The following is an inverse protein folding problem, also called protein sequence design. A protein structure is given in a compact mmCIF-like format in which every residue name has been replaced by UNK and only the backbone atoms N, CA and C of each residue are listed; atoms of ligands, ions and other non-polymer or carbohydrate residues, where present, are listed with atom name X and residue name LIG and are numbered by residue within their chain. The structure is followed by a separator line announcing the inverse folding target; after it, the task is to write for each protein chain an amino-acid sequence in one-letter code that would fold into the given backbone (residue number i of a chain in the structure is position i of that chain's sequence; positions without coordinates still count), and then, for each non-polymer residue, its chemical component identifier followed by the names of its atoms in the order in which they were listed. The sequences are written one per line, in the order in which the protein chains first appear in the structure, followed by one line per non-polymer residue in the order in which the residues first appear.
data_IF_685784797158
#
_entry.id   IF_685784797158
#
_cell.length_a   1.000
_cell.length_b   1.000
_cell.length_c   1.000
_cell.angle_alpha   90.00
_cell.angle_beta   90.00
_cell.angle_gamma   90.00
#
_symmetry.space_group_name_H-M   'P 1'
#
loop_
_entity.id
_entity.type
_entity.pdbx_description
1 polymer ?
#
# COMPACT_ATOMS: atom_id res chain seq x y z
N UNK A 1 63.64 -60.57 -2.93
CA UNK A 1 63.51 -60.17 -1.74
C UNK A 1 61.99 -59.47 -1.35
N UNK A 2 61.59 -60.51 -0.72
CA UNK A 2 60.08 -60.64 -0.38
C UNK A 2 59.84 -59.87 1.16
N UNK A 3 58.81 -58.57 1.24
CA UNK A 3 57.40 -58.67 1.65
C UNK A 3 56.22 -58.12 0.96
N UNK A 4 55.00 -58.17 1.48
CA UNK A 4 53.67 -58.06 1.08
C UNK A 4 52.91 -57.15 1.42
N UNK A 5 52.06 -56.15 0.69
CA UNK A 5 50.58 -56.03 0.79
C UNK A 5 49.72 -55.45 1.89
N UNK A 6 48.87 -54.88 1.95
CA UNK A 6 47.40 -54.58 1.93
C UNK A 6 47.09 -54.02 2.94
N UNK A 7 46.26 -52.72 2.06
CA UNK A 7 44.58 -51.82 1.99
C UNK A 7 44.30 -51.14 2.98
N UNK A 8 43.86 -49.78 2.53
CA UNK A 8 42.73 -49.23 3.17
C UNK A 8 42.25 -47.71 3.13
N UNK A 9 41.54 -46.72 2.78
CA UNK A 9 40.49 -45.58 3.14
C UNK A 9 40.56 -44.34 2.76
N UNK A 10 39.56 -43.92 2.18
CA UNK A 10 39.00 -42.57 1.36
C UNK A 10 39.07 -41.37 2.99
N UNK A 11 39.08 -40.54 2.38
CA UNK A 11 39.02 -39.11 2.93
C UNK A 11 38.31 -38.22 1.73
N UNK A 12 37.37 -37.08 2.06
CA UNK A 12 37.24 -36.42 3.24
C UNK A 12 35.64 -36.11 3.70
N UNK A 13 35.53 -35.22 4.85
CA UNK A 13 35.46 -34.05 5.05
C UNK A 13 34.19 -33.47 5.34
N UNK A 14 35.03 -32.66 6.80
CA UNK A 14 34.15 -31.35 7.61
C UNK A 14 32.65 -31.74 8.19
N UNK A 15 32.25 -31.37 9.08
CA UNK A 15 31.34 -30.68 10.01
C UNK A 15 31.45 -29.65 10.27
N UNK A 16 30.00 -28.44 9.89
CA UNK A 16 28.87 -28.48 9.75
C UNK A 16 28.57 -27.29 10.31
N UNK A 17 26.99 -26.84 9.94
CA UNK A 17 26.00 -26.41 10.17
C UNK A 17 24.42 -26.54 9.98
N UNK A 18 24.19 -26.23 10.44
CA UNK A 18 22.44 -26.70 10.91
C UNK A 18 21.58 -25.62 10.74
N UNK A 19 20.80 -26.59 9.49
CA UNK A 19 19.83 -25.81 8.98
C UNK A 19 18.71 -26.36 9.33
N UNK A 20 17.77 -25.27 10.10
CA UNK A 20 16.50 -25.88 10.70
C UNK A 20 15.58 -26.37 9.77
N UNK A 21 14.97 -27.48 9.78
CA UNK A 21 14.16 -28.15 9.04
C UNK A 21 12.72 -27.74 9.02
N UNK A 22 11.85 -26.74 8.13
CA UNK A 22 10.42 -26.41 8.21
C UNK A 22 10.06 -27.53 7.05
N UNK A 23 8.86 -28.26 7.44
CA UNK A 23 8.14 -28.97 7.23
C UNK A 23 6.96 -28.70 6.08
N UNK A 24 6.94 -28.45 4.56
CA UNK A 24 6.06 -28.27 3.92
C UNK A 24 5.29 -29.66 3.57
N UNK A 25 4.47 -30.43 3.56
CA UNK A 25 3.52 -31.21 3.27
C UNK A 25 3.43 -30.90 1.62
N UNK A 26 4.23 -31.82 0.61
CA UNK A 26 3.80 -31.96 -0.90
C UNK A 26 2.80 -33.02 -0.70
N UNK A 27 1.88 -32.54 -1.46
CA UNK A 27 0.84 -33.28 -2.63
C UNK A 27 1.52 -33.73 -3.49
N UNK A 28 1.83 -35.16 -4.01
CA UNK A 28 2.11 -35.49 -5.28
C UNK A 28 0.92 -36.29 -5.79
N UNK A 29 0.39 -36.52 -7.08
CA UNK A 29 -0.01 -37.28 -7.47
C UNK A 29 0.21 -38.48 -8.41
N UNK A 30 -0.87 -39.21 -8.57
CA UNK A 30 -0.86 -40.52 -9.36
C UNK A 30 -1.69 -41.71 -9.14
N UNK A 31 -2.60 -42.26 -9.93
CA UNK A 31 -3.70 -42.49 -10.64
C UNK A 31 -3.08 -44.41 -10.36
N UNK A 32 -4.31 -45.54 -10.13
CA UNK A 32 -6.13 -45.55 -10.97
C UNK A 32 -6.88 -46.25 -10.21
N UNK A 33 -8.06 -46.28 -10.71
CA UNK A 33 -9.22 -46.87 -10.81
C UNK A 33 -9.41 -48.25 -10.76
N UNK A 34 -9.64 -48.75 -9.82
CA UNK A 34 -10.97 -50.16 -9.71
C UNK A 34 -11.32 -50.63 -8.76
N UNK A 35 -12.34 -50.84 -9.72
CA UNK A 35 -14.24 -51.59 -8.76
C UNK A 35 -14.15 -52.95 -8.96
N UNK A 36 -14.87 -53.03 -7.61
CA UNK A 36 -15.98 -54.18 -7.24
C UNK A 36 -15.54 -55.18 -6.85
N UNK A 37 -16.14 -55.73 -5.47
CA UNK A 37 -16.95 -56.37 -5.15
C UNK A 37 -16.49 -58.50 -4.87
N UNK A 38 -16.28 -58.96 -3.89
CA UNK A 38 -15.99 -60.02 -3.44
C UNK A 38 -15.91 -60.32 -2.25
N UNK A 39 -16.40 -60.45 -1.08
CA UNK A 39 -17.43 -61.74 0.00
C UNK A 39 -16.45 -62.78 -0.38
N UNK A 40 -15.93 -62.70 0.99
CA UNK A 40 -16.22 -64.38 1.65
C UNK A 40 -15.17 -64.75 1.85
N UNK A 41 -14.32 -64.90 3.32
CA UNK A 41 -13.64 -66.40 3.65
C UNK A 41 -13.62 -66.43 5.33
N UNK A 42 -14.48 -66.87 5.62
CA UNK A 42 -14.24 -67.82 6.79
C UNK A 42 -13.70 -67.41 8.17
N UNK A 43 -14.58 -67.95 8.92
CA UNK A 43 -15.63 -67.96 10.25
C UNK A 43 -14.55 -68.84 10.76
N UNK A 44 -14.80 -68.80 12.28
CA UNK A 44 -14.54 -69.74 13.50
C UNK A 44 -13.89 -69.34 14.21
N UNK A 45 -13.85 -68.41 15.61
CA UNK A 45 -13.91 -69.15 16.65
C UNK A 45 -14.96 -68.62 17.97
N UNK A 46 -15.41 -68.99 18.76
CA UNK A 46 -16.13 -68.69 20.25
C UNK A 46 -16.01 -67.04 20.91
N UNK A 47 -17.79 -67.31 20.75
CA UNK A 47 -18.37 -66.05 22.22
C UNK A 47 -18.35 -66.72 23.35
N UNK A 48 -18.42 -66.60 24.94
CA UNK A 48 -18.93 -65.74 25.44
C UNK A 48 -18.43 -64.98 26.18
N UNK A 49 -19.75 -63.44 26.84
CA UNK A 49 -20.25 -62.58 27.60
C UNK A 49 -18.99 -61.88 29.12
N UNK A 50 -19.10 -60.71 28.12
CA UNK A 50 -18.71 -59.89 29.41
C UNK A 50 -19.73 -58.48 29.17
N UNK A 51 -20.86 -58.44 29.92
CA UNK A 51 -21.46 -57.01 30.39
C UNK A 51 -21.54 -55.68 29.55
N UNK A 52 -22.56 -55.40 29.09
CA UNK A 52 -23.35 -54.21 28.51
C UNK A 52 -22.91 -53.38 29.83
N UNK A 53 -22.08 -52.15 30.01
CA UNK A 53 -22.55 -50.44 30.55
C UNK A 53 -22.33 -49.72 29.61
N UNK A 54 -23.04 -48.95 29.48
CA UNK A 54 -22.52 -47.66 28.95
C UNK A 54 -23.03 -46.75 27.75
N UNK A 55 -23.88 -47.18 27.03
CA UNK A 55 -24.12 -46.25 25.73
C UNK A 55 -25.72 -45.49 26.63
N UNK A 56 -25.28 -44.23 27.29
CA UNK A 56 -26.76 -43.32 27.25
C UNK A 56 -26.87 -42.29 25.81
N UNK A 57 -27.64 -42.35 24.91
CA UNK A 57 -28.11 -41.33 24.36
C UNK A 57 -28.17 -40.50 24.60
N UNK A 58 -28.01 -39.52 24.17
CA UNK A 58 -27.99 -37.91 24.99
C UNK A 58 -29.61 -37.72 24.38
N UNK A 59 -30.96 -37.98 25.32
CA UNK A 59 -32.05 -37.12 24.90
C UNK A 59 -32.56 -35.66 24.37
N UNK A 60 -32.90 -35.17 23.81
CA UNK A 60 -33.21 -34.30 23.01
C UNK A 60 -33.32 -32.82 23.96
N UNK A 61 -32.81 -31.80 24.03
CA UNK A 61 -32.87 -30.54 24.74
C UNK A 61 -32.99 -29.91 23.48
N UNK A 62 -34.68 -30.01 23.14
CA UNK A 62 -34.85 -28.73 22.29
C UNK A 62 -34.77 -26.98 22.76
N UNK A 63 -34.45 -26.46 22.48
CA UNK A 63 -33.43 -24.85 22.82
C UNK A 63 -32.58 -24.23 22.13
N UNK A 64 -31.62 -24.27 20.86
CA UNK A 64 -31.05 -23.79 19.97
C UNK A 64 -32.27 -22.90 19.25
N UNK A 65 -32.87 -22.04 20.03
CA UNK A 65 -33.66 -20.94 19.58
C UNK A 65 -33.11 -20.58 18.11
N UNK A 66 -33.84 -20.43 17.26
CA UNK A 66 -33.29 -19.65 16.09
C UNK A 66 -32.69 -18.46 16.62
N UNK A 67 -31.66 -18.10 15.97
CA UNK A 67 -31.71 -16.73 16.07
C UNK A 67 -32.50 -15.18 16.28
N UNK A 68 -33.00 -14.65 17.10
CA UNK A 68 -33.95 -14.30 17.12
C UNK A 68 -34.29 -12.93 15.51
N UNK A 69 -35.01 -13.20 15.01
CA UNK A 69 -34.99 -12.68 13.33
C UNK A 69 -33.81 -10.80 13.24
N UNK A 70 -33.98 -10.29 14.10
CA UNK A 70 -33.64 -9.15 14.60
C UNK A 70 -31.81 -9.55 14.08
N UNK A 71 -31.66 -10.14 14.46
CA UNK A 71 -29.94 -10.65 14.64
C UNK A 71 -29.78 -10.82 13.46
N UNK A 72 -30.36 -11.76 12.68
CA UNK A 72 -30.27 -12.04 11.24
C UNK A 72 -30.09 -10.81 10.17
N UNK A 73 -31.40 -9.77 10.41
CA UNK A 73 -31.29 -8.70 9.56
C UNK A 73 -29.98 -7.87 9.91
N UNK A 74 -29.72 -7.52 11.31
CA UNK A 74 -28.95 -6.89 11.74
C UNK A 74 -27.34 -7.41 11.24
N UNK A 75 -27.04 -8.63 11.07
CA UNK A 75 -25.93 -9.39 10.30
C UNK A 75 -25.66 -9.33 8.65
N UNK A 76 -26.95 -9.50 8.27
CA UNK A 76 -26.88 -9.05 6.63
C UNK A 76 -26.83 -7.86 6.43
N UNK A 77 -27.36 -6.28 7.00
CA UNK A 77 -27.35 -5.00 6.90
C UNK A 77 -25.82 -4.76 7.21
N UNK A 78 -25.47 -5.36 8.32
CA UNK A 78 -23.49 -4.95 8.84
C UNK A 78 -22.60 -5.34 7.39
N UNK A 79 -22.92 -6.71 6.92
CA UNK A 79 -22.39 -7.16 6.08
C UNK A 79 -22.56 -6.41 4.64
N UNK A 80 -24.14 -6.61 4.01
CA UNK A 80 -23.84 -5.64 2.87
C UNK A 80 -23.09 -4.38 3.21
N UNK A 81 -23.13 -3.33 4.13
CA UNK A 81 -22.68 -2.34 4.38
C UNK A 81 -20.94 -2.20 4.39
N UNK A 82 -20.73 -3.05 5.17
CA UNK A 82 -19.30 -3.44 4.95
C UNK A 82 -18.66 -3.95 3.40
N UNK A 83 -19.79 -4.50 2.70
CA UNK A 83 -19.49 -4.23 1.03
C UNK A 83 -19.33 -3.11 0.50
N UNK A 84 -19.99 -2.70 0.83
CA UNK A 84 -20.35 -1.52 -0.42
C UNK A 84 -19.35 -0.30 0.16
N UNK A 85 -18.89 -0.58 1.75
CA UNK A 85 -17.95 0.45 2.08
C UNK A 85 -16.52 0.34 1.86
N UNK A 86 -16.27 -1.25 1.82
CA UNK A 86 -14.60 -1.30 2.13
C UNK A 86 -14.11 -1.96 0.15
N UNK A 87 -15.59 -2.55 -0.58
CA UNK A 87 -15.56 -3.44 -1.75
C UNK A 87 -16.34 -2.88 -2.72
N UNK A 88 -16.56 -1.39 -3.04
CA UNK A 88 -17.10 -1.08 -4.07
C UNK A 88 -17.84 -1.90 -5.50
N UNK A 89 -18.86 -2.58 -5.58
CA UNK A 89 -19.44 -3.18 -6.69
C UNK A 89 -20.47 -2.40 -7.24
N UNK A 90 -20.87 -2.16 -8.68
CA UNK A 90 -21.93 -1.90 -8.77
C UNK A 90 -22.12 -0.61 -8.32
N UNK A 91 -23.49 -0.15 -7.58
CA UNK A 91 -24.00 0.84 -7.60
C UNK A 91 -23.05 1.57 -6.03
N UNK A 92 -22.60 0.68 -5.30
CA UNK A 92 -21.57 1.32 -4.40
C UNK A 92 -20.44 2.29 -5.10
N UNK A 93 -20.23 2.38 -6.21
CA UNK A 93 -18.93 3.47 -6.84
C UNK A 93 -19.52 4.92 -7.17
N UNK A 94 -21.12 5.15 -7.10
CA UNK A 94 -22.11 6.55 -7.03
C UNK A 94 -21.65 6.91 -5.47
N UNK A 95 -21.68 6.21 -4.72
CA UNK A 95 -21.35 6.86 -3.29
C UNK A 95 -19.82 7.44 -3.12
N UNK A 96 -18.80 6.19 -3.79
CA UNK A 96 -17.49 6.88 -3.58
C UNK A 96 -17.22 7.68 -4.05
N UNK A 97 -18.34 8.30 -5.59
CA UNK A 97 -17.79 9.27 -6.39
C UNK A 97 -18.26 10.70 -5.91
N UNK A 98 -19.62 10.53 -5.49
CA UNK A 98 -19.96 11.09 -4.54
C UNK A 98 -19.68 12.00 -3.50
N UNK A 99 -18.28 10.86 -2.47
CA UNK A 99 -17.62 11.51 -1.59
C UNK A 99 -16.30 11.92 -2.22
N UNK A 100 -15.98 11.65 -2.83
CA UNK A 100 -14.77 11.96 -4.10
C UNK A 100 -15.22 13.63 -4.50
N UNK A 101 -16.07 13.61 -5.14
CA UNK A 101 -16.56 15.20 -5.65
C UNK A 101 -17.13 16.18 -4.68
N UNK A 102 -17.35 15.67 -3.43
CA UNK A 102 -17.58 16.34 -1.91
C UNK A 102 -15.87 16.94 -1.56
N UNK A 103 -15.28 16.25 -1.33
CA UNK A 103 -13.76 16.45 -1.18
C UNK A 103 -13.00 17.41 -2.46
N UNK A 104 -13.36 17.05 -3.41
CA UNK A 104 -12.87 17.52 -4.45
C UNK A 104 -13.12 19.10 -4.53
N UNK A 105 -14.23 19.22 -4.42
CA UNK A 105 -15.32 20.59 -4.45
C UNK A 105 -14.53 21.69 -3.13
N UNK A 106 -14.16 20.94 -1.67
CA UNK A 106 -13.87 21.36 -0.97
C UNK A 106 -12.26 21.80 -1.41
N UNK A 107 -11.69 20.91 -2.25
CA UNK A 107 -10.23 21.41 -2.31
C UNK A 107 -10.30 22.90 -3.41
N UNK A 108 -11.18 22.61 -4.01
CA UNK A 108 -10.93 23.45 -5.24
C UNK A 108 -11.58 24.81 -4.40
N UNK A 109 -12.79 24.90 -3.39
CA UNK A 109 -12.80 25.99 -3.13
C UNK A 109 -11.62 26.67 -2.30
N UNK A 110 -11.13 25.78 -1.53
CA UNK A 110 -9.71 26.26 -0.43
C UNK A 110 -8.97 27.22 -1.89
N UNK A 111 -8.94 26.61 -3.04
CA UNK A 111 -8.00 27.56 -3.80
C UNK A 111 -8.26 28.70 -4.35
N UNK A 112 -9.78 28.78 -4.30
CA UNK A 112 -10.30 30.34 -4.91
C UNK A 112 -10.80 30.97 -3.23
N UNK A 113 -10.10 30.40 -2.32
CA UNK A 113 -10.23 31.11 -0.85
C UNK A 113 -9.08 31.96 -0.96
N UNK A 114 -8.08 31.44 -1.72
CA UNK A 114 -6.61 32.09 -1.88
C UNK A 114 -6.53 33.34 -2.68
N UNK A 115 -7.88 33.48 -3.69
CA UNK A 115 -7.62 34.75 -4.48
C UNK A 115 -8.23 35.45 -3.64
N UNK A 116 -7.69 36.88 -3.51
CA UNK A 116 -8.14 37.90 -2.60
C UNK A 116 -9.59 38.60 -3.58
N UNK A 117 -9.69 38.36 -4.79
CA UNK A 117 -11.02 38.91 -5.11
C UNK A 117 -12.47 37.97 -5.01
N UNK A 118 -11.86 36.98 -4.26
CA UNK A 118 -12.78 36.48 -3.68
C UNK A 118 -13.12 35.03 -2.50
N UNK A 119 -12.60 35.91 -2.21
CA UNK A 119 -12.37 35.54 -0.61
C UNK A 119 -13.06 35.58 0.43
N UNK A 120 -14.04 36.36 0.66
CA UNK A 120 -14.99 36.52 1.60
C UNK A 120 -16.10 35.59 1.35
N UNK A 121 -16.49 35.35 -0.32
CA UNK A 121 -17.34 34.69 -0.15
C UNK A 121 -17.18 33.21 -0.27
N UNK A 122 -16.10 33.00 -0.50
CA UNK A 122 -15.31 31.69 -1.01
C UNK A 122 -15.23 31.02 0.87
N UNK A 123 -14.52 31.85 1.70
CA UNK A 123 -14.75 31.23 3.25
C UNK A 123 -15.85 30.89 3.97
N UNK A 124 -16.59 31.67 3.58
CA UNK A 124 -18.19 31.29 4.01
C UNK A 124 -18.42 30.14 3.36
N UNK A 125 -18.34 29.60 2.30
CA UNK A 125 -18.65 28.39 1.35
C UNK A 125 -18.07 27.31 2.40
N UNK A 126 -16.47 27.79 2.01
CA UNK A 126 -15.72 26.45 2.29
C UNK A 126 -16.23 26.24 4.21
N UNK A 127 -16.60 27.32 4.63
CA UNK A 127 -16.75 26.65 6.64
C UNK A 127 -17.90 26.15 6.46
N UNK A 128 -18.96 26.26 5.19
CA UNK A 128 -20.24 25.39 5.73
C UNK A 128 -19.61 23.93 5.26
N UNK A 129 -19.01 23.48 4.24
CA UNK A 129 -18.52 22.31 3.29
C UNK A 129 -17.86 21.72 3.91
N UNK A 130 -16.87 22.53 4.91
CA UNK A 130 -16.12 22.05 6.05
C UNK A 130 -16.92 21.30 7.46
N UNK A 131 -17.93 21.53 7.41
CA UNK A 131 -19.04 21.19 8.58
C UNK A 131 -19.60 19.96 7.78
N UNK A 132 -20.27 20.31 6.61
CA UNK A 132 -20.54 19.28 6.36
C UNK A 132 -19.99 18.30 5.96
N UNK A 133 -18.36 17.76 5.17
CA UNK A 133 -17.83 16.91 5.34
C UNK A 133 -16.99 16.64 6.43
N UNK A 134 -17.37 16.93 7.63
CA UNK A 134 -16.76 16.25 8.56
C UNK A 134 -17.58 15.46 9.37
N UNK A 135 -18.85 16.29 9.47
CA UNK A 135 -20.39 15.12 9.39
C UNK A 135 -20.44 14.10 8.55
N UNK A 136 -20.45 14.08 7.68
CA UNK A 136 -20.16 13.10 6.69
C UNK A 136 -18.94 12.15 6.82
N UNK A 137 -17.57 11.96 6.90
CA UNK A 137 -16.99 11.69 7.47
C UNK A 137 -16.83 11.01 8.82
N UNK A 138 -17.19 11.58 9.80
CA UNK A 138 -17.66 11.01 11.48
C UNK A 138 -18.52 10.11 11.35
N UNK A 139 -19.64 10.32 10.19
CA UNK A 139 -20.92 9.13 9.97
C UNK A 139 -20.20 8.22 9.23
N UNK A 140 -19.66 8.16 8.46
CA UNK A 140 -19.11 6.91 7.20
C UNK A 140 -17.98 6.19 8.10
N UNK A 141 -17.22 6.70 9.41
CA UNK A 141 -15.94 6.68 10.00
C UNK A 141 -16.71 5.11 11.47
N UNK A 142 -17.57 6.01 12.12
CA UNK A 142 -18.41 4.97 12.82
C UNK A 142 -19.04 3.88 12.71
N UNK A 143 -19.83 4.09 10.77
CA UNK A 143 -20.58 3.17 10.23
C UNK A 143 -19.84 2.06 10.21
N UNK A 144 -17.93 2.82 9.54
CA UNK A 144 -17.20 1.56 8.46
C UNK A 144 -16.03 0.45 10.31
N UNK A 145 -16.35 1.28 11.42
CA UNK A 145 -16.08 0.61 12.50
C UNK A 145 -17.13 -0.54 12.73
N UNK A 146 -18.39 -0.13 12.82
CA UNK A 146 -19.78 -0.55 13.14
C UNK A 146 -19.76 -2.14 12.39
N UNK A 147 -19.78 -1.40 11.17
CA UNK A 147 -19.93 -2.18 9.89
C UNK A 147 -18.64 -3.75 10.62
N UNK A 148 -17.10 -3.32 10.11
CA UNK A 148 -16.45 -4.51 10.44
C UNK A 148 -17.01 -4.91 11.43
N UNK A 149 -17.35 -5.32 12.36
CA UNK A 149 -17.68 -6.11 13.34
C UNK A 149 -18.66 -7.54 12.81
N UNK A 150 -18.66 -7.47 11.00
CA UNK A 150 -19.72 -8.32 10.74
C UNK A 150 -18.77 -9.54 10.34
N UNK A 151 -17.29 -9.56 10.53
CA UNK A 151 -16.26 -10.44 10.14
C UNK A 151 -15.83 -11.38 11.42
N UNK A 152 -15.79 -12.61 11.90
CA UNK A 152 -15.61 -13.26 12.30
C UNK A 152 -14.29 -12.59 12.84
N UNK A 153 -12.96 -12.31 12.62
CA UNK A 153 -11.93 -11.80 12.52
C UNK A 153 -11.99 -10.49 14.02
N UNK A 154 -12.66 -9.44 13.87
CA UNK A 154 -13.26 -8.71 14.15
C UNK A 154 -14.40 -8.58 15.48
N UNK A 155 -14.60 -9.56 15.82
CA UNK A 155 -15.71 -9.84 16.96
C UNK A 155 -15.07 -9.01 18.21
N UNK A 156 -16.19 -8.53 18.94
CA UNK A 156 -15.81 -7.72 19.98
C UNK A 156 -15.27 -6.52 20.11
N UNK A 157 -15.27 -5.35 21.36
CA UNK A 157 -14.09 -4.71 21.64
C UNK A 157 -12.82 -4.47 20.84
N UNK A 158 -12.24 -5.81 21.58
CA UNK A 158 -10.61 -6.14 21.03
C UNK A 158 -10.70 -6.28 19.62
N UNK A 159 -11.67 -6.73 18.72
CA UNK A 159 -11.80 -6.90 17.48
C UNK A 159 -11.63 -6.00 16.47
N UNK A 160 -12.46 -4.76 16.97
CA UNK A 160 -12.43 -3.38 16.81
C UNK A 160 -11.82 -2.49 16.70
N UNK A 161 -11.16 -2.49 17.85
CA UNK A 161 -10.05 -1.64 18.30
C UNK A 161 -8.50 -2.10 16.95
N UNK A 162 -8.56 -3.58 16.88
CA UNK A 162 -7.67 -3.98 16.08
C UNK A 162 -7.58 -3.21 14.19
N UNK A 163 -9.21 -3.37 14.18
CA UNK A 163 -9.13 -2.94 13.01
C UNK A 163 -8.53 -1.21 13.19
N UNK A 164 -9.66 -0.58 13.90
CA UNK A 164 -9.16 0.95 14.11
C UNK A 164 -7.31 1.05 13.91
N UNK A 165 -6.68 0.37 14.50
CA UNK A 165 -5.28 0.61 14.20
C UNK A 165 -4.24 0.19 12.61
N UNK A 166 -5.14 -0.20 11.72
CA UNK A 166 -4.99 -0.24 10.57
C UNK A 166 -4.37 1.30 9.78
N UNK A 167 -3.38 1.56 9.46
CA UNK A 167 -2.79 3.07 9.03
C UNK A 167 -4.07 3.61 8.16
N UNK A 168 -4.56 3.24 7.40
CA UNK A 168 -5.84 3.76 6.65
C UNK A 168 -6.43 5.16 8.05
N UNK A 169 -7.50 3.75 8.71
CA UNK A 169 -7.88 3.87 9.74
C UNK A 169 -7.63 4.92 10.70
N UNK A 170 -6.39 5.22 11.01
CA UNK A 170 -5.68 6.13 11.76
C UNK A 170 -5.61 7.42 11.53
N UNK A 171 -5.00 7.32 9.56
CA UNK A 171 -5.31 8.47 9.13
C UNK A 171 -6.87 9.12 9.02
N UNK A 172 -7.69 8.37 9.11
CA UNK A 172 -9.15 8.91 9.03
C UNK A 172 -9.22 9.57 10.33
N UNK A 173 -9.09 8.90 10.89
CA UNK A 173 -9.61 9.54 12.37
C UNK A 173 -8.69 10.90 13.20
N UNK A 174 -6.96 10.59 12.26
CA UNK A 174 -6.23 12.04 13.12
C UNK A 174 -7.04 13.05 12.18
N UNK A 175 -7.20 12.88 10.71
CA UNK A 175 -7.75 13.81 9.64
C UNK A 175 -9.33 14.25 10.37
N UNK A 176 -10.47 13.78 11.34
CA UNK A 176 -11.41 13.87 11.92
C UNK A 176 -10.94 14.81 13.00
N UNK A 177 -10.21 14.25 13.90
CA UNK A 177 -9.98 14.99 14.98
C UNK A 177 -9.05 16.63 14.61
N UNK A 178 -8.33 16.84 13.71
CA UNK A 178 -7.71 17.36 13.25
C UNK A 178 -8.55 18.77 12.84
N UNK A 179 -9.49 18.29 11.72
CA UNK A 179 -10.80 18.98 11.59
C UNK A 179 -11.21 19.34 12.31
N UNK A 180 -12.17 18.90 13.84
CA UNK A 180 -12.88 19.25 14.83
C UNK A 180 -11.92 20.53 15.34
N UNK A 181 -10.80 20.23 15.52
CA UNK A 181 -10.08 21.18 16.53
C UNK A 181 -10.09 22.68 15.85
N UNK A 182 -9.49 22.17 14.08
CA UNK A 182 -9.62 23.55 13.76
C UNK A 182 -11.03 24.18 13.43
N UNK A 183 -12.22 23.50 13.48
CA UNK A 183 -13.25 24.09 13.56
C UNK A 183 -13.49 25.11 15.15
N UNK A 184 -12.98 24.00 15.80
CA UNK A 184 -13.73 24.72 17.66
C UNK A 184 -12.70 25.88 17.62
N UNK A 185 -11.33 25.40 17.00
CA UNK A 185 -10.22 26.83 17.57
C UNK A 185 -11.13 28.38 16.21
N UNK A 186 -11.82 27.97 15.42
CA UNK A 186 -12.02 28.94 14.46
C UNK A 186 -13.41 29.66 15.30
N UNK A 187 -14.30 29.10 15.93
CA UNK A 187 -15.16 29.56 16.45
C UNK A 187 -15.06 30.44 17.97
N UNK A 188 -13.78 30.73 18.34
CA UNK A 188 -13.55 31.87 19.59
C UNK A 188 -12.89 32.71 18.82
N UNK A 189 -13.25 33.30 17.61
CA UNK A 189 -12.79 34.92 17.25
C UNK A 189 -11.49 35.30 17.22
N UNK A 190 -10.69 34.67 17.32
CA UNK A 190 -9.40 35.03 17.60
C UNK A 190 -8.32 35.28 16.80
N UNK A 191 -7.42 36.01 16.61
CA UNK A 191 -6.29 36.20 15.36
C UNK A 191 -5.78 34.84 14.84
N UNK A 192 -6.40 33.90 15.62
CA UNK A 192 -6.12 32.69 14.71
C UNK A 192 -6.87 31.92 13.33
N UNK A 193 -7.83 32.91 13.40
CA UNK A 193 -8.53 32.60 12.32
C UNK A 193 -7.89 32.13 10.48
N UNK A 194 -7.44 33.46 10.51
CA UNK A 194 -6.67 33.66 9.06
C UNK A 194 -5.26 32.28 9.23
N UNK A 195 -4.88 31.97 10.31
CA UNK A 195 -3.80 30.99 10.77
C UNK A 195 -4.88 29.47 10.65
N UNK A 196 -5.88 29.62 11.20
CA UNK A 196 -7.10 28.59 11.20
C UNK A 196 -7.21 27.74 9.82
N UNK A 197 -7.63 28.80 8.78
CA UNK A 197 -7.78 28.79 7.75
C UNK A 197 -7.01 28.09 7.01
N UNK A 198 -5.15 28.57 7.11
CA UNK A 198 -4.13 28.50 6.43
C UNK A 198 -4.05 26.78 6.47
N UNK A 199 -4.03 26.02 7.89
CA UNK A 199 -3.96 24.55 8.65
C UNK A 199 -5.42 24.03 7.73
N UNK A 200 -6.54 24.01 7.15
CA UNK A 200 -7.59 23.54 6.71
C UNK A 200 -6.94 23.19 5.60
N UNK A 201 -5.98 23.92 4.71
CA UNK A 201 -5.76 24.03 3.77
C UNK A 201 -4.95 22.41 3.40
N UNK A 202 -3.80 22.49 4.40
CA UNK A 202 -3.03 20.67 4.33
C UNK A 202 -3.93 19.90 5.05
N UNK A 203 -4.97 20.15 5.90
CA UNK A 203 -6.00 19.09 6.07
C UNK A 203 -6.42 18.25 4.93
N UNK A 204 -6.86 19.22 4.18
CA UNK A 204 -7.96 18.70 2.86
C UNK A 204 -7.16 17.99 1.61
N UNK A 205 -6.02 17.85 1.54
CA UNK A 205 -4.48 17.44 0.98
C UNK A 205 -4.70 15.91 1.78
N UNK A 206 -4.51 16.29 2.80
CA UNK A 206 -4.56 14.76 3.97
C UNK A 206 -6.29 14.08 3.73
N UNK A 207 -7.30 14.50 3.24
CA UNK A 207 -8.49 14.04 3.27
C UNK A 207 -8.80 13.27 1.45
N UNK A 208 -7.44 13.72 0.76
CA UNK A 208 -7.44 13.31 -0.47
C UNK A 208 -7.04 12.10 -0.76
N UNK A 209 -6.18 11.59 0.32
CA UNK A 209 -4.99 10.41 0.55
C UNK A 209 -5.79 9.41 0.81
N UNK A 210 -6.87 9.39 1.86
CA UNK A 210 -7.10 8.49 1.96
C UNK A 210 -8.51 7.90 1.33
N UNK A 211 -8.94 8.44 0.09
CA UNK A 211 -9.52 7.70 -0.83
C UNK A 211 -8.75 6.77 -1.84
N UNK A 212 -7.29 6.49 -1.34
CA UNK A 212 -7.21 4.80 -1.61
C UNK A 212 -7.19 4.29 -0.08
N UNK A 213 -8.67 3.67 0.13
CA UNK A 213 -8.82 3.01 1.05
C UNK A 213 -8.18 1.16 1.23
N UNK A 214 -7.76 1.18 0.31
CA UNK A 214 -7.36 -0.58 0.28
C UNK A 214 -5.72 -0.10 0.48
N UNK A 215 -5.26 0.60 0.05
CA UNK A 215 -3.70 0.83 -0.19
C UNK A 215 -3.20 -0.44 -1.40
N UNK A 216 -4.20 -0.43 -2.35
CA UNK A 216 -4.43 -1.23 -3.54
C UNK A 216 -3.05 -0.85 -4.19
N UNK A 217 -3.37 0.65 -4.64
CA UNK A 217 -2.25 1.59 -5.46
C UNK A 217 -1.18 1.33 -4.86
N UNK A 218 -0.51 1.77 -3.71
CA UNK A 218 -0.15 1.68 -2.73
C UNK A 218 0.94 -0.02 -2.78
N UNK A 219 0.13 -0.77 -2.67
CA UNK A 219 0.85 -2.30 -3.09
C UNK A 219 1.32 -2.56 -4.43
N UNK A 220 0.53 -2.42 -5.24
CA UNK A 220 1.14 -2.40 -6.59
C UNK A 220 2.17 -1.59 -6.65
N UNK A 221 2.18 -0.41 -6.50
CA UNK A 221 3.44 0.44 -6.73
C UNK A 221 4.63 -0.13 -5.95
N UNK A 222 4.75 -0.75 -4.64
CA UNK A 222 5.06 -0.94 -3.70
C UNK A 222 5.82 -2.17 -4.35
N UNK A 223 5.04 -3.06 -4.68
CA UNK A 223 5.18 -4.59 -5.35
C UNK A 223 6.19 -4.43 -6.39
N UNK A 224 5.64 -3.46 -7.46
CA UNK A 224 6.73 -3.23 -8.80
C UNK A 224 8.20 -2.35 -8.46
N UNK A 225 7.99 -1.68 -7.33
CA UNK A 225 9.42 -1.25 -7.33
C UNK A 225 10.24 -2.03 -6.11
N UNK A 226 9.43 -2.88 -5.26
CA UNK A 226 10.59 -4.11 -4.67
C UNK A 226 10.88 -5.05 -5.82
N UNK A 227 10.13 -5.29 -6.89
CA UNK A 227 10.52 -6.04 -7.95
C UNK A 227 11.91 -5.35 -8.83
N UNK A 228 11.82 -4.45 -9.05
CA UNK A 228 12.71 -3.69 -9.70
C UNK A 228 13.62 -2.98 -9.00
N UNK A 229 13.81 -3.00 -7.96
CA UNK A 229 14.92 -2.56 -6.69
C UNK A 229 16.10 -1.75 -6.94
N UNK A 230 16.65 -3.63 -7.34
CA UNK A 230 18.06 -3.34 -7.86
C UNK A 230 18.50 -2.04 -9.05
N UNK A 231 17.65 -2.24 -9.97
CA UNK A 231 17.44 -1.54 -11.13
C UNK A 231 17.58 0.09 -10.77
N UNK A 232 16.40 0.22 -10.00
CA UNK A 232 15.74 1.63 -9.78
C UNK A 232 17.25 2.01 -8.75
N UNK A 233 17.45 1.69 -7.71
CA UNK A 233 18.47 1.84 -6.80
C UNK A 233 20.14 2.21 -7.67
N UNK A 234 20.53 1.52 -8.70
CA UNK A 234 21.30 1.42 -9.45
C UNK A 234 21.35 2.84 -10.56
N UNK A 235 19.67 2.94 -10.90
CA UNK A 235 20.17 3.88 -11.62
C UNK A 235 19.57 5.92 -10.98
N UNK A 236 19.31 5.49 -10.09
CA UNK A 236 19.26 6.28 -8.99
C UNK A 236 20.96 6.53 -8.67
N UNK A 237 21.77 6.08 -8.12
CA UNK A 237 22.70 6.13 -7.60
C UNK A 237 23.69 6.49 -8.90
N UNK A 238 23.74 5.61 -9.71
CA UNK A 238 24.34 6.85 -10.83
C UNK A 238 23.75 8.14 -12.05
N UNK A 239 23.13 8.47 -11.33
CA UNK A 239 22.10 9.73 -12.15
C UNK A 239 22.73 10.68 -10.98
N UNK A 240 22.71 10.32 -9.64
CA UNK A 240 22.98 11.21 -8.47
C UNK A 240 24.73 11.36 -8.71
N UNK A 241 25.79 10.45 -8.66
CA UNK A 241 26.87 11.08 -8.90
C UNK A 241 27.38 11.52 -10.05
N UNK A 242 26.81 11.15 -11.38
CA UNK A 242 26.24 12.21 -12.46
C UNK A 242 25.96 13.99 -11.94
N UNK A 243 25.00 13.53 -11.54
CA UNK A 243 24.39 15.21 -10.70
C UNK A 243 25.43 15.49 -10.02
N UNK A 244 25.87 14.87 -9.20
CA UNK A 244 27.40 15.80 -8.37
C UNK A 244 28.28 16.44 -9.27
N UNK A 245 28.92 15.34 -10.13
CA UNK A 245 29.89 15.61 -10.80
C UNK A 245 29.99 16.59 -11.57
N UNK A 246 29.01 16.26 -12.31
CA UNK A 246 27.93 17.34 -13.67
C UNK A 246 28.46 19.14 -12.89
N UNK A 247 27.54 19.04 -11.79
CA UNK A 247 27.13 20.36 -11.21
C UNK A 247 29.17 20.68 -10.21
N UNK A 248 29.90 20.14 -10.12
CA UNK A 248 31.44 20.46 -9.44
C UNK A 248 32.09 20.95 -11.08
N UNK A 249 31.74 20.39 -12.22
CA UNK A 249 32.98 20.79 -12.94
C UNK A 249 32.23 21.55 -13.60
N UNK A 250 30.97 22.05 -13.62
CA UNK A 250 30.32 23.12 -14.20
C UNK A 250 30.71 24.20 -13.48
N UNK A 251 30.59 24.16 -12.15
CA UNK A 251 31.03 25.48 -11.41
C UNK A 251 32.27 25.75 -11.27
N UNK A 252 33.67 24.57 -11.48
CA UNK A 252 34.82 24.97 -11.13
C UNK A 252 34.43 25.69 -12.80
N UNK A 253 34.37 25.50 -13.71
CA UNK A 253 34.37 25.80 -15.30
C UNK A 253 33.98 27.56 -15.01
N UNK A 254 32.73 28.05 -14.14
CA UNK A 254 32.28 29.13 -14.45
C UNK A 254 32.10 30.32 -13.33
N UNK A 255 33.19 29.71 -12.00
CA UNK A 255 33.30 29.87 -10.82
C UNK A 255 34.36 30.92 -11.63
N UNK A 256 33.81 32.66 -10.86
CA UNK A 256 34.71 33.55 -11.41
C UNK A 256 34.33 34.48 -12.33
N UNK A 257 33.34 33.82 -13.65
CA UNK A 257 33.18 34.44 -15.12
C UNK A 257 31.45 34.70 -15.05
N UNK A 258 31.25 34.25 -14.20
CA UNK A 258 29.82 34.40 -13.99
C UNK A 258 28.40 34.16 -12.72
N UNK A 259 28.31 35.47 -12.37
CA UNK A 259 27.17 35.51 -10.83
C UNK A 259 25.98 34.59 -11.05
N UNK A 260 25.68 33.38 -11.76
CA UNK A 260 24.62 32.49 -11.68
C UNK A 260 25.31 31.23 -10.86
N UNK A 261 26.82 30.94 -11.11
CA UNK A 261 27.55 30.11 -10.21
C UNK A 261 28.28 30.31 -9.07
N UNK A 262 27.94 31.51 -8.01
CA UNK A 262 28.67 31.77 -7.47
C UNK A 262 29.39 30.83 -5.76
N UNK A 263 28.01 30.01 -5.48
CA UNK A 263 28.29 28.90 -4.46
C UNK A 263 28.00 27.76 -5.43
N UNK A 264 28.63 26.56 -4.69
CA UNK A 264 28.07 25.33 -5.24
C UNK A 264 26.83 24.98 -4.91
N UNK A 265 26.07 25.27 -4.17
CA UNK A 265 24.66 24.78 -4.21
C UNK A 265 24.13 25.42 -5.20
N UNK A 266 24.23 26.79 -6.16
CA UNK A 266 23.71 27.10 -7.28
C UNK A 266 23.91 26.40 -8.55
N UNK A 267 25.32 25.84 -8.83
CA UNK A 267 25.73 24.85 -9.08
C UNK A 267 24.61 23.16 -8.88
N UNK A 268 24.70 23.00 -8.28
CA UNK A 268 23.49 21.65 -8.00
C UNK A 268 22.37 22.04 -7.81
N UNK A 269 21.74 23.05 -7.61
CA UNK A 269 20.35 23.79 -8.12
C UNK A 269 20.28 23.27 -9.54
N UNK A 270 21.29 23.78 -10.88
CA UNK A 270 21.85 24.17 -12.53
C UNK A 270 21.08 22.51 -12.36
N UNK A 271 22.15 22.08 -11.96
CA UNK A 271 22.18 20.27 -12.52
C UNK A 271 21.35 19.46 -11.98
N UNK A 272 20.29 19.88 -10.53
CA UNK A 272 19.35 19.70 -10.28
C UNK A 272 17.93 19.60 -11.65
N UNK A 273 18.30 21.16 -11.95
CA UNK A 273 16.98 21.26 -13.10
C UNK A 273 17.16 21.10 -14.66
N UNK A 274 18.06 20.53 -14.59
CA UNK A 274 18.90 20.47 -16.12
C UNK A 274 18.79 18.66 -15.93
N UNK A 275 18.96 18.13 -15.25
CA UNK A 275 19.05 16.45 -15.54
C UNK A 275 17.74 16.14 -15.51
N UNK A 276 16.58 16.79 -14.47
CA UNK A 276 14.87 16.68 -14.61
C UNK A 276 14.38 17.16 -15.55
N UNK A 277 15.08 17.47 -17.05
CA UNK A 277 14.71 18.09 -18.09
C UNK A 277 13.78 19.19 -17.79
N UNK A 278 13.26 19.66 -16.69
CA UNK A 278 12.52 21.27 -16.20
C UNK A 278 13.14 22.19 -17.16
N UNK A 279 14.51 22.78 -17.07
CA UNK A 279 15.16 23.85 -17.84
C UNK A 279 14.71 25.08 -17.54
N UNK A 280 14.03 25.84 -16.59
CA UNK A 280 13.90 26.56 -16.05
C UNK A 280 14.14 28.26 -16.96
N UNK A 281 15.95 28.16 -16.97
CA UNK A 281 16.64 29.18 -17.94
C UNK A 281 17.04 30.36 -16.76
N UNK A 282 16.93 30.01 -15.36
CA UNK A 282 17.39 30.89 -14.60
C UNK A 282 18.67 31.04 -14.36
N UNK A 283 19.45 29.86 -14.61
CA UNK A 283 20.91 29.72 -14.29
C UNK A 283 21.26 29.06 -15.64
N UNK A 284 22.37 29.33 -15.92
CA UNK A 284 22.94 28.40 -17.79
C UNK A 284 24.95 29.05 -17.29
N UNK A 285 25.87 27.67 -18.26
CA UNK A 285 26.90 28.34 -18.45
C UNK A 285 27.10 29.32 -19.41
N UNK A 286 27.64 30.34 -19.25
CA UNK A 286 28.02 31.20 -20.39
C UNK A 286 29.06 30.34 -20.74
N UNK A 287 30.29 30.47 -20.05
CA UNK A 287 31.42 29.70 -21.14
C UNK A 287 31.57 28.49 -21.64
N UNK A 288 32.52 28.66 -22.74
CA UNK A 288 32.75 27.52 -23.62
C UNK A 288 32.52 26.25 -22.98
N UNK A 289 33.79 26.01 -21.83
CA UNK A 289 34.33 25.19 -21.51
C UNK A 289 33.21 24.71 -20.36
N UNK A 290 32.10 25.53 -20.06
CA UNK A 290 31.44 25.18 -19.14
C UNK A 290 29.99 24.38 -19.58
N UNK A 291 29.70 25.28 -21.01
CA UNK A 291 28.73 24.75 -21.45
C UNK A 291 29.11 23.06 -22.56
N UNK A 292 30.38 22.98 -23.02
CA UNK A 292 30.66 21.87 -23.69
C UNK A 292 30.72 20.43 -22.49
N UNK A 293 31.15 20.82 -21.12
CA UNK A 293 30.68 20.17 -19.81
C UNK A 293 29.12 19.75 -19.82
N UNK A 294 28.59 20.66 -19.82
CA UNK A 294 26.89 20.15 -19.41
C UNK A 294 26.56 19.74 -20.26
N UNK A 295 26.94 20.24 -21.83
CA UNK A 295 26.15 19.10 -23.03
C UNK A 295 26.20 17.65 -22.68
N UNK A 296 27.81 17.33 -22.27
CA UNK A 296 28.35 16.12 -21.93
C UNK A 296 27.42 15.56 -20.75
N UNK A 297 27.16 15.89 -19.72
CA UNK A 297 26.96 15.14 -18.77
C UNK A 297 25.34 15.42 -18.94
N UNK A 298 25.11 16.32 -19.55
CA UNK A 298 23.08 16.09 -19.46
C UNK A 298 23.02 15.23 -20.67
N UNK A 299 23.59 14.50 -21.70
CA UNK A 299 22.54 13.07 -22.28
C UNK A 299 23.24 12.27 -21.73
N UNK A 300 24.42 11.99 -20.92
CA UNK A 300 24.47 10.89 -20.23
C UNK A 300 23.21 11.05 -18.98
N UNK A 301 23.05 12.28 -17.81
CA UNK A 301 22.19 12.73 -16.64
C UNK A 301 21.12 11.92 -17.44
N UNK A 302 20.38 12.63 -18.09
CA UNK A 302 18.99 13.03 -18.40
C UNK A 302 18.62 11.24 -18.83
N UNK A 303 19.45 10.52 -19.10
CA UNK A 303 18.96 9.19 -19.64
C UNK A 303 19.00 8.60 -18.56
N UNK A 304 19.67 8.51 -17.28
CA UNK A 304 19.90 7.80 -16.17
C UNK A 304 18.36 8.58 -15.39
N UNK A 305 18.41 9.09 -15.13
CA UNK A 305 17.38 9.81 -14.80
C UNK A 305 15.57 9.81 -15.26
N UNK A 306 15.59 9.35 -16.84
CA UNK A 306 14.37 8.80 -16.97
C UNK A 306 14.50 6.68 -16.71
N UNK A 307 15.10 6.30 -16.33
CA UNK A 307 15.26 5.28 -16.25
C UNK A 307 14.32 4.82 -15.44
N UNK A 308 14.18 5.17 -14.42
CA UNK A 308 12.83 4.85 -13.37
C UNK A 308 11.40 5.49 -13.45
N UNK A 309 11.77 6.13 -14.82
CA UNK A 309 9.89 6.11 -15.57
C UNK A 309 9.80 5.17 -15.96
N UNK A 310 10.80 4.52 -16.78
CA UNK A 310 10.63 3.90 -18.07
C UNK A 310 10.38 1.84 -17.52
N UNK A 311 11.20 1.75 -16.10
CA UNK A 311 11.23 0.38 -15.74
C UNK A 311 9.54 -0.39 -15.32
N UNK A 312 9.18 0.59 -14.71
CA UNK A 312 7.71 0.11 -14.04
C UNK A 312 6.69 0.31 -15.32
N UNK A 313 7.27 0.98 -16.18
CA UNK A 313 5.78 1.18 -17.47
C UNK A 313 6.23 0.46 -18.89
N UNK A 314 7.24 -0.21 -18.61
CA UNK A 314 7.66 -1.03 -20.00
C UNK A 314 6.92 -2.52 -19.90
N UNK A 315 6.68 -3.13 -18.39
CA UNK A 315 6.37 -3.96 -18.01
C UNK A 315 5.07 -5.24 -17.95
N UNK A 316 4.16 -3.62 -19.05
CA UNK A 316 3.26 -4.97 -20.07
C UNK A 316 3.43 -5.00 -20.96
N UNK A 317 4.62 -3.91 -21.76
CA UNK A 317 4.78 -3.88 -23.51
C UNK A 317 5.81 -5.24 -23.56
N UNK A 318 7.05 -5.05 -22.61
CA UNK A 318 7.90 -5.99 -23.05
C UNK A 318 7.46 -8.06 -23.05
N UNK A 319 6.37 -8.38 -22.48
CA UNK A 319 5.50 -9.74 -22.63
C UNK A 319 6.38 -10.59 -22.03
N UNK A 320 7.72 -10.27 -21.16
CA UNK A 320 9.00 -11.01 -20.51
C UNK A 320 8.68 -11.03 -18.87
N UNK A 321 7.68 -11.56 -18.34
CA UNK A 321 7.08 -12.15 -17.65
C UNK A 321 5.59 -12.56 -17.73
N UNK A 322 5.87 -14.00 -17.89
CA UNK A 322 4.62 -14.91 -18.30
C UNK A 322 4.06 -15.42 -17.20
N UNK A 323 2.86 -14.46 -16.94
CA UNK A 323 1.71 -14.43 -16.17
C UNK A 323 1.68 -16.14 -16.24
N UNK A 324 2.29 -17.17 -15.61
CA UNK A 324 1.70 -18.43 -15.42
C UNK A 324 0.21 -18.53 -15.55
N UNK A 325 -0.66 -18.40 -15.89
CA UNK A 325 -1.81 -19.00 -16.10
C UNK A 325 -1.87 -20.07 -14.95
N UNK A 326 -2.35 -20.04 -14.08
CA UNK A 326 -2.67 -21.16 -13.29
C UNK A 326 -3.75 -21.81 -14.24
N UNK A 327 -3.17 -23.25 -14.27
CA UNK A 327 -4.55 -24.01 -14.71
C UNK A 327 -6.21 -23.76 -14.14
N UNK A 328 -7.12 -23.55 -14.74
CA UNK A 328 -8.60 -23.75 -14.88
C UNK A 328 -8.18 -24.69 -14.27
N UNK A 329 -8.85 -25.71 -13.23
CA UNK A 329 -9.35 -26.89 -12.46
C UNK A 329 -11.05 -26.61 -13.58
N UNK A 330 -11.33 -26.95 -14.02
CA UNK A 330 -12.47 -27.24 -15.06
C UNK A 330 -13.60 -28.07 -13.49
#
# INVERSE_FOLDING_TARGET
MVQKSRNGGVYPGTSGEKKLKVGFVGLDPGAPDSTRDGALLIAGSEAPKRGSVLSKPRTGGAGAGKPPKRNAFYRKLQNFLYNVLERPRGWAFIYHAYVFLLVFSCLVLSVFSTIKEYEKSSEGALYILEIVTIVVFGVEYFVRIWAAGCCCRYRGWRGRLKFARKPFCVIDIMVLIASIAVLAAGSQGNVFATSALRSLRFLQILRMIRMDRRGGTWKLLGSVVYAHSKELVTAWYIGFLCLILASFLVYLAEKGENDHFDTYADALWWGLITLTTIGYGDKYPQTWNGRLLAATFTLIGVSFFALPAVSPACLPALGILGVSEAPRKT
#
